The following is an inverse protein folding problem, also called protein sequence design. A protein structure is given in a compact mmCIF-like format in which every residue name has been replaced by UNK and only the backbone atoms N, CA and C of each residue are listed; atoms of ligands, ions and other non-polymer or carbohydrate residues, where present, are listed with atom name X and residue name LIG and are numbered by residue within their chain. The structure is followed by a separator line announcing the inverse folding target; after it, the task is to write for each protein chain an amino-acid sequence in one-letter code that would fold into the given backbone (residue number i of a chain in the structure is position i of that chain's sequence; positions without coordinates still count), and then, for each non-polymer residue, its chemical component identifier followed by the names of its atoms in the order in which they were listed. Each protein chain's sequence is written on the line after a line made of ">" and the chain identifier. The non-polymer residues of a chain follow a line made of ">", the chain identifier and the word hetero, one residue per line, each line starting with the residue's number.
data_IF_892004839661
#
_entry.id   IF_892004839661
#
_cell.length_a   1.000
_cell.length_b   1.000
_cell.length_c   1.000
_cell.angle_alpha   90.00
_cell.angle_beta   90.00
_cell.angle_gamma   90.00
#
_symmetry.space_group_name_H-M   'P 1'
#
loop_
_entity.id
_entity.type
_entity.pdbx_description
1 polymer ?
#
# COMPACT_ATOMS: atom_id res chain seq x y z
N UNK A 1 -9.33 -3.86 3.37
CA UNK A 1 -8.12 -4.05 3.69
C UNK A 1 -7.18 -5.41 3.67
N UNK A 2 -7.95 -5.96 4.23
CA UNK A 2 -7.53 -7.72 4.94
C UNK A 2 -7.12 -8.36 3.51
N UNK A 3 -7.47 -8.10 1.99
CA UNK A 3 -7.20 -8.38 1.06
C UNK A 3 -5.88 -8.36 0.08
N UNK A 4 -5.62 -7.38 0.83
CA UNK A 4 -4.04 -6.78 0.51
C UNK A 4 -2.90 -7.51 0.12
N UNK A 5 -2.47 -8.71 1.40
CA UNK A 5 -1.55 -9.91 0.60
C UNK A 5 -1.90 -10.75 -0.45
N UNK A 6 -3.15 -10.67 -0.52
CA UNK A 6 -3.16 -11.66 -1.74
C UNK A 6 -2.41 -11.06 -3.68
N UNK A 7 -2.38 -9.76 -3.40
CA UNK A 7 -1.62 -8.95 -4.64
C UNK A 7 -0.67 -8.03 -4.22
N UNK A 8 -0.12 -7.27 -2.80
CA UNK A 8 0.66 -6.88 -2.70
C UNK A 8 1.93 -7.54 -2.93
N UNK A 9 2.85 -7.05 -3.66
CA UNK A 9 4.48 -7.80 -3.26
C UNK A 9 4.70 -7.46 -2.49
N UNK A 10 5.60 -9.19 -1.71
CA UNK A 10 6.10 -8.94 -0.24
C UNK A 10 5.55 -8.66 0.96
N UNK A 11 4.00 -8.41 0.88
CA UNK A 11 3.52 -8.60 1.92
C UNK A 11 2.60 -10.41 2.34
N UNK A 12 3.07 -10.32 3.36
CA UNK A 12 2.31 -11.71 4.45
C UNK A 12 0.92 -11.35 4.60
N UNK A 13 0.87 -10.71 4.96
CA UNK A 13 -0.90 -10.22 6.12
C UNK A 13 -0.91 -8.77 5.85
N UNK A 14 -2.68 -8.36 5.65
CA UNK A 14 -3.00 -7.48 6.42
C UNK A 14 -4.05 -7.82 6.87
N UNK A 15 -4.44 -7.08 7.81
CA UNK A 15 -5.97 -7.33 8.39
C UNK A 15 -6.47 -5.73 8.71
N UNK A 16 -8.10 -5.60 9.26
CA UNK A 16 -7.98 -4.45 10.10
C UNK A 16 -8.27 -5.27 11.37
N UNK A 17 -7.97 -4.28 12.25
CA UNK A 17 -7.64 -4.48 13.91
C UNK A 17 -9.06 -3.67 14.45
N UNK A 18 -9.07 -2.43 13.95
CA UNK A 18 -10.46 -1.93 14.33
C UNK A 18 -11.08 -0.73 13.31
N UNK A 19 -12.20 -0.61 13.32
CA UNK A 19 -13.21 0.80 12.52
C UNK A 19 -13.76 1.66 13.36
N UNK A 20 -13.81 3.18 13.09
CA UNK A 20 -14.64 4.28 13.80
C UNK A 20 -14.88 5.21 12.85
N UNK A 21 -15.82 5.13 12.12
CA UNK A 21 -16.10 5.99 11.06
C UNK A 21 -14.95 6.02 9.76
N UNK A 22 -14.69 7.04 9.71
CA UNK A 22 -13.45 7.42 8.67
C UNK A 22 -12.37 6.93 9.00
N UNK A 23 -12.14 6.22 10.03
CA UNK A 23 -10.73 6.31 10.89
C UNK A 23 -10.56 4.24 10.99
N UNK A 24 -9.50 3.57 10.58
CA UNK A 24 -9.28 2.68 10.56
C UNK A 24 -8.17 2.05 10.68
N UNK A 25 -7.71 1.21 11.74
CA UNK A 25 -6.59 0.85 12.25
C UNK A 25 -6.34 -0.33 11.44
N UNK A 26 -5.15 -0.59 10.77
CA UNK A 26 -4.66 -1.84 10.15
C UNK A 26 -3.16 -2.29 10.27
N UNK A 27 -3.14 -3.18 10.39
CA UNK A 27 -1.96 -4.20 10.86
C UNK A 27 -1.64 -4.92 9.39
N UNK A 28 -0.26 -4.68 9.06
CA UNK A 28 0.01 -5.32 7.95
C UNK A 28 1.61 -5.86 8.35
N UNK A 29 2.06 -6.92 8.33
CA UNK A 29 3.36 -7.72 7.70
C UNK A 29 3.70 -8.25 6.78
N UNK A 30 5.02 -7.79 6.25
CA UNK A 30 5.60 -8.08 4.93
C UNK A 30 6.72 -8.19 5.28
N UNK A 31 7.71 -7.98 4.27
CA UNK A 31 9.17 -7.56 3.77
C UNK A 31 9.43 -6.61 2.90
N UNK A 32 10.78 -5.97 3.28
CA UNK A 32 11.39 -4.94 2.30
C UNK A 32 13.00 -5.85 2.30
N UNK A 33 12.95 -5.88 1.11
CA UNK A 33 14.38 -6.58 0.26
C UNK A 33 14.96 -6.30 -1.07
N UNK A 34 15.57 -6.39 -1.48
CA UNK A 34 16.05 -6.51 -2.86
C UNK A 34 17.02 -7.71 -2.82
N UNK A 35 17.35 -8.94 -3.64
CA UNK A 35 17.73 -10.23 -3.57
C UNK A 35 18.18 -10.36 -2.85
N UNK A 36 19.36 -10.51 -2.36
CA UNK A 36 19.42 -11.92 -0.67
C UNK A 36 19.17 -11.01 0.46
N UNK A 37 19.06 -9.64 0.56
CA UNK A 37 18.41 -8.76 1.71
C UNK A 37 16.98 -8.38 1.84
N UNK A 38 16.85 -9.00 3.02
CA UNK A 38 15.38 -9.55 3.51
C UNK A 38 14.97 -8.67 4.67
N UNK A 39 14.15 -7.76 5.05
CA UNK A 39 13.59 -7.14 6.35
C UNK A 39 12.42 -7.12 7.03
N UNK A 40 11.83 -8.35 7.70
CA UNK A 40 11.14 -8.03 8.24
C UNK A 40 10.25 -6.30 8.68
N UNK A 41 9.04 -6.33 8.11
CA UNK A 41 8.29 -4.94 8.56
C UNK A 41 7.29 -5.89 9.01
N UNK A 42 6.94 -4.73 9.60
CA UNK A 42 5.71 -5.20 11.20
C UNK A 42 4.92 -3.57 11.60
N UNK A 43 3.99 -3.00 10.69
CA UNK A 43 3.45 -2.41 11.23
C UNK A 43 2.30 -2.23 11.51
N UNK A 44 1.14 -1.07 12.54
CA UNK A 44 0.06 -0.57 12.35
C UNK A 44 0.14 0.37 12.21
N UNK A 45 -1.02 0.81 11.16
CA UNK A 45 -1.08 2.15 10.46
C UNK A 45 -2.77 2.55 10.92
N UNK A 46 -2.85 3.77 11.48
CA UNK A 46 -4.28 4.39 11.39
C UNK A 46 -4.60 4.81 9.72
N UNK A 47 -5.21 4.79 8.85
CA UNK A 47 -5.82 5.08 8.17
C UNK A 47 -7.11 6.11 8.14
N UNK A 48 -6.65 6.98 7.45
CA UNK A 48 -8.06 8.19 7.61
C UNK A 48 -8.97 8.06 5.55
N UNK A 49 -9.99 7.69 5.59
CA UNK A 49 -10.60 7.35 5.04
C UNK A 49 -11.34 8.83 4.51
N UNK A 50 -11.23 9.20 2.99
CA UNK A 50 -12.01 10.09 2.67
C UNK A 50 -12.32 10.11 1.38
N UNK A 51 -13.60 9.55 1.18
CA UNK A 51 -14.61 8.46 0.39
C UNK A 51 -15.18 9.83 -0.45
N UNK A 52 -14.44 9.83 -2.24
CA UNK A 52 -14.33 8.76 -2.85
C UNK A 52 -12.88 9.00 -3.52
N UNK A 53 -12.13 10.44 -2.91
CA UNK A 53 -11.06 10.43 -3.38
C UNK A 53 -9.91 10.57 -2.84
N UNK A 54 -9.67 9.72 -1.46
CA UNK A 54 -8.61 10.09 -0.64
C UNK A 54 -8.59 9.29 0.46
N UNK A 55 -7.02 8.56 0.60
CA UNK A 55 -7.22 7.73 2.18
C UNK A 55 -5.26 8.54 2.13
N UNK A 56 -5.45 8.71 3.38
CA UNK A 56 -4.29 8.78 4.20
C UNK A 56 -3.38 7.72 5.20
N UNK A 57 -3.08 7.22 4.84
CA UNK A 57 -2.28 6.61 6.15
C UNK A 57 -1.12 6.95 6.60
N UNK A 58 -0.81 6.65 8.28
CA UNK A 58 0.28 6.98 9.25
C UNK A 58 0.26 5.88 9.76
N UNK A 59 1.91 5.52 10.35
CA UNK A 59 2.48 4.84 11.14
C UNK A 59 1.95 5.03 12.50
N UNK A 60 1.29 3.68 13.35
CA UNK A 60 0.82 4.33 15.08
C UNK A 60 1.87 3.16 16.31
N UNK A 61 1.96 2.05 15.05
CA UNK A 61 3.24 1.72 16.26
C UNK A 61 3.73 0.49 14.66
N UNK A 62 4.78 -0.25 15.61
CA UNK A 62 6.16 -1.19 14.35
C UNK A 62 7.33 -1.09 14.97
N UNK A 63 7.72 -1.64 13.48
CA UNK A 63 9.47 -1.83 13.89
C UNK A 63 10.08 -0.92 12.57
N UNK A 64 9.12 0.28 12.20
CA UNK A 64 9.55 1.32 11.41
C UNK A 64 9.88 2.64 12.11
N UNK A 65 10.69 3.38 11.68
CA UNK A 65 10.74 4.66 12.33
C UNK A 65 9.24 5.86 12.36
N UNK A 66 9.01 5.71 10.86
CA UNK A 66 8.05 6.60 10.34
C UNK A 66 7.69 6.55 9.03
N UNK A 67 6.15 5.95 9.09
CA UNK A 67 5.62 5.69 7.82
C UNK A 67 4.51 7.08 7.56
N UNK A 68 4.42 7.51 6.39
CA UNK A 68 2.97 8.56 6.12
C UNK A 68 2.75 8.30 5.41
N UNK A 69 1.82 7.77 4.39
CA UNK A 69 1.33 7.95 2.41
C UNK A 69 -0.51 8.41 2.72
N UNK A 70 -0.38 9.06 1.47
CA UNK A 70 -1.56 9.52 0.59
C UNK A 70 -1.82 8.81 -0.54
N UNK A 71 -2.84 8.19 -0.69
CA UNK A 71 -3.49 7.75 -2.12
C UNK A 71 -4.88 8.76 -2.32
N UNK A 72 -4.36 9.39 -3.57
CA UNK A 72 -5.38 10.29 -3.98
C UNK A 72 -6.21 9.41 -5.61
N UNK A 73 -7.27 9.63 -5.80
CA UNK A 73 -7.83 9.58 -7.12
C UNK A 73 -8.29 10.91 -7.50
N UNK A 74 -7.79 10.78 -8.87
CA UNK A 74 -8.26 12.06 -9.78
C UNK A 74 -8.41 11.76 -10.94
N UNK A 75 -9.35 12.42 -11.96
CA UNK A 75 -9.61 12.43 -13.41
C UNK A 75 -8.05 13.20 -14.21
N UNK A 76 -8.09 12.04 -15.50
CA UNK A 76 -6.89 12.51 -16.67
C UNK A 76 -7.75 12.13 -17.85
N UNK A 77 -7.39 12.72 -18.56
CA UNK A 77 -7.73 12.85 -20.55
C UNK A 77 -8.10 11.07 -20.66
N UNK A 78 -7.08 10.41 -20.32
CA UNK A 78 -6.85 8.79 -20.21
C UNK A 78 -7.63 8.15 -19.48
N UNK A 79 -8.49 9.02 -18.49
CA UNK A 79 -9.50 8.26 -17.12
C UNK A 79 -8.66 8.48 -15.87
N UNK A 80 -8.77 7.34 -14.50
CA UNK A 80 -8.60 7.46 -13.86
C UNK A 80 -7.22 7.45 -13.55
N UNK A 81 -6.52 8.77 -12.65
CA UNK A 81 -5.18 8.87 -12.40
C UNK A 81 -5.26 8.23 -10.62
N UNK A 82 -4.35 7.83 -10.77
CA UNK A 82 -3.98 7.52 -9.10
C UNK A 82 -2.81 7.81 -8.39
N UNK A 83 -2.71 8.79 -7.88
CA UNK A 83 -1.59 9.20 -7.60
C UNK A 83 -1.16 8.78 -5.43
N UNK A 84 -0.28 8.30 -5.59
CA UNK A 84 0.78 8.34 -4.26
C UNK A 84 1.94 8.67 -3.91
N UNK A 85 2.02 9.03 -2.87
CA UNK A 85 2.55 10.31 -2.43
C UNK A 85 3.07 9.53 -1.00
N UNK A 86 4.69 9.39 -0.53
CA UNK A 86 4.85 8.25 0.88
C UNK A 86 6.34 9.02 1.51
N UNK A 87 6.19 9.14 2.69
CA UNK A 87 7.20 9.51 3.31
C UNK A 87 7.43 8.07 4.32
N UNK A 88 8.68 7.21 4.17
CA UNK A 88 9.35 6.43 5.02
C UNK A 88 10.62 6.63 5.28
N UNK A 89 11.05 6.03 6.23
CA UNK A 89 11.87 6.20 7.36
C UNK A 89 12.16 4.77 8.25
N UNK A 90 12.96 3.86 7.69
CA UNK A 90 13.32 2.51 8.30
C UNK A 90 13.68 2.66 9.40
N UNK A 91 13.25 1.54 10.74
CA UNK A 91 14.10 1.27 11.74
C UNK A 91 15.34 0.92 11.43
N UNK A 92 15.88 0.26 10.40
CA UNK A 92 17.12 -0.58 10.56
C UNK A 92 17.65 0.03 9.24
N UNK A 93 19.29 -0.40 9.11
CA UNK A 93 20.21 0.21 8.51
C UNK A 93 20.13 -0.45 6.45
N UNK A 94 19.83 0.17 6.08
CA UNK A 94 19.65 0.17 4.40
C UNK A 94 21.31 -0.52 4.28
N UNK A 95 21.33 -1.77 2.90
CA UNK A 95 22.71 -1.99 2.72
C UNK A 95 23.27 -0.61 1.91
N UNK A 96 24.38 -0.68 1.34
CA UNK A 96 25.06 1.08 0.43
C UNK A 96 24.37 0.44 -0.93
N UNK A 97 23.82 -0.78 -1.53
CA UNK A 97 23.79 -1.18 -2.50
C UNK A 97 21.81 -0.78 -2.67
N UNK A 98 21.67 -0.45 -1.87
CA UNK A 98 19.89 -0.05 -1.84
C UNK A 98 19.98 1.36 -1.77
N UNK A 99 20.01 2.22 -3.07
CA UNK A 99 19.82 3.17 -3.57
C UNK A 99 18.47 3.71 -3.88
N UNK A 100 18.35 5.16 -4.17
CA UNK A 100 17.02 5.80 -4.01
C UNK A 100 16.11 5.25 -5.74
N UNK A 101 16.76 4.46 -7.12
CA UNK A 101 16.60 3.74 -7.52
C UNK A 101 15.70 2.43 -7.33
N UNK A 102 16.78 1.41 -6.37
CA UNK A 102 15.80 0.35 -5.93
C UNK A 102 14.46 0.65 -5.44
N UNK A 103 14.51 1.32 -4.78
CA UNK A 103 13.21 2.14 -3.39
C UNK A 103 12.55 2.46 -4.51
N UNK A 104 12.28 3.12 -5.43
CA UNK A 104 11.90 3.70 -6.66
C UNK A 104 10.98 2.48 -7.16
N UNK A 105 11.73 1.27 -8.00
CA UNK A 105 11.06 0.27 -8.38
C UNK A 105 10.38 -0.64 -7.35
N UNK A 106 10.89 -0.83 -6.09
CA UNK A 106 10.00 -1.57 -4.85
C UNK A 106 8.69 -0.98 -5.03
N UNK A 107 9.06 0.66 -4.66
CA UNK A 107 7.35 0.86 -4.94
C UNK A 107 6.44 1.30 -5.98
N UNK A 108 7.18 1.54 -7.19
CA UNK A 108 6.53 0.70 -8.57
C UNK A 108 5.88 -0.55 -8.55
N UNK A 109 6.79 -1.37 -8.47
CA UNK A 109 5.79 -2.70 -8.41
C UNK A 109 4.83 -3.00 -7.19
N UNK A 110 4.70 -2.29 -6.27
CA UNK A 110 3.47 -2.31 -5.51
C UNK A 110 2.08 -1.64 -5.67
N UNK A 111 2.65 -0.21 -6.40
CA UNK A 111 1.43 0.58 -7.14
C UNK A 111 1.17 0.13 -8.04
N UNK A 112 2.04 -0.56 -9.09
CA UNK A 112 1.61 -1.68 -10.06
C UNK A 112 0.48 -2.80 -9.44
N UNK A 113 0.96 -3.31 -8.91
CA UNK A 113 0.04 -4.13 -8.42
C UNK A 113 -1.05 -4.72 -7.96
N UNK A 114 -1.92 -2.77 -7.57
CA UNK A 114 -2.81 -2.40 -6.96
C UNK A 114 -3.86 -2.05 -8.41
N UNK A 115 -3.05 -1.43 -9.28
CA UNK A 115 -3.77 -1.15 -10.61
C UNK A 115 -3.82 -2.16 -11.35
N UNK A 116 -3.12 -3.43 -10.84
CA UNK A 116 -3.84 -4.63 -12.16
C UNK A 116 -4.99 -4.93 -11.31
N UNK A 117 -5.06 -5.04 -9.71
CA UNK A 117 -5.69 -5.69 -9.25
C UNK A 117 -7.67 -4.64 -9.47
N UNK A 118 -7.46 -3.53 -9.02
CA UNK A 118 -8.35 -2.33 -9.81
C UNK A 118 -8.74 -2.60 -11.17
N UNK A 119 -8.10 -2.85 -11.87
CA UNK A 119 -8.62 -3.24 -13.64
C UNK A 119 -9.49 -4.78 -12.96
N UNK A 120 -8.98 -5.59 -12.64
CA UNK A 120 -9.02 -6.56 -12.78
C UNK A 120 -10.25 -7.04 -12.13
N UNK A 121 -10.41 -6.50 -11.04
CA UNK A 121 -12.34 -6.13 -10.73
C UNK A 121 -13.20 -5.33 -10.98
N UNK A 122 -12.25 -4.70 -11.94
CA UNK A 122 -13.73 -4.11 -12.59
C UNK A 122 -13.61 -4.98 -13.90
N UNK A 123 -13.23 -5.74 -14.72
CA UNK A 123 -13.40 -6.85 -15.22
C UNK A 123 -14.54 -7.84 -14.87
N UNK A 124 -14.44 -8.05 -13.71
CA UNK A 124 -15.22 -9.44 -13.05
C UNK A 124 -16.49 -8.54 -12.66
N UNK A 125 -16.63 -7.15 -12.51
CA UNK A 125 -17.44 -6.53 -12.33
C UNK A 125 -18.92 -6.05 -13.35
N UNK A 126 -17.82 -5.52 -14.25
CA UNK A 126 -18.53 -5.38 -15.91
C UNK A 126 -18.97 -7.13 -16.23
N UNK A 127 -18.44 -8.08 -15.91
CA UNK A 127 -18.24 -9.52 -16.65
C UNK A 127 -20.00 -10.27 -16.12
N UNK A 128 -20.22 -9.96 -14.58
CA UNK A 128 -21.62 -9.79 -14.32
C UNK A 128 -22.88 -9.79 -14.65
N UNK A 129 -23.55 -10.81 -15.16
CA UNK A 129 -24.87 -10.71 -15.97
C UNK A 129 -25.07 -9.79 -14.64
N UNK A 130 -26.35 -8.13 -14.95
CA UNK A 130 -27.53 -7.59 -14.43
C UNK A 130 -28.52 -8.90 -13.84
N UNK A 131 -28.55 -9.10 -12.56
CA UNK A 131 -29.40 -10.04 -12.19
C UNK A 131 -30.36 -8.63 -11.90
#
# INVERSE_FOLDING_TARGET
>A
YDNLAQFIPDMKSSRVVSRSGDRVVVEQKGEFGFFFYRQPVDVTLEVLEQPPHRIDARLIAGNIRELETRYELGTSDAGVRFDYTGRFIPGFSLPPLIGMPIVRRIVERRFRAMVEEIVRRDALARGRPKD
#
